data_IF_538643411564
#
_entry.id   IF_538643411564
#
_cell.length_a   1.000
_cell.length_b   1.000
_cell.length_c   1.000
_cell.angle_alpha   90.00
_cell.angle_beta   90.00
_cell.angle_gamma   90.00
#
_symmetry.space_group_name_H-M   'P 1'
#
loop_
_entity.id
_entity.type
_entity.pdbx_description
1 polymer ?
#
# COMPACT_ATOMS: atom_id res chain seq x y z
N UNK A 1 22.23 6.43 -6.68
CA UNK A 1 21.95 4.82 -7.15
C UNK A 1 20.64 4.36 -6.47
N UNK A 2 19.76 3.58 -7.10
CA UNK A 2 18.33 3.29 -6.44
C UNK A 2 18.71 1.96 -5.37
N UNK A 3 17.49 2.01 -4.24
CA UNK A 3 17.51 0.78 -3.71
C UNK A 3 16.30 0.27 -3.51
N UNK A 4 16.58 -0.96 -3.02
CA UNK A 4 15.14 -1.92 -3.10
C UNK A 4 14.18 -1.32 -2.02
N UNK A 5 12.78 -1.13 -1.86
CA UNK A 5 11.76 -0.53 -0.94
C UNK A 5 10.63 -1.73 -1.35
N UNK A 6 10.94 -2.32 -0.32
CA UNK A 6 9.96 -3.54 0.40
C UNK A 6 8.59 -3.26 0.93
N UNK A 7 7.60 -3.83 0.28
CA UNK A 7 6.06 -3.50 0.56
C UNK A 7 5.27 -5.01 1.21
N UNK A 8 5.00 -4.95 2.51
CA UNK A 8 4.08 -6.25 3.18
C UNK A 8 3.19 -5.58 3.87
N UNK A 9 1.96 -6.32 3.60
CA UNK A 9 0.52 -6.12 4.63
C UNK A 9 0.18 -7.57 5.20
N UNK A 10 -0.24 -7.05 6.67
CA UNK A 10 -0.69 -7.74 7.46
C UNK A 10 -2.34 -7.60 7.67
N UNK A 11 -3.50 -8.47 7.13
CA UNK A 11 -4.48 -8.17 7.14
C UNK A 11 -4.81 -6.97 5.64
N UNK A 12 -5.76 -8.10 4.74
CA UNK A 12 -5.95 -7.46 3.53
C UNK A 12 -6.95 -6.66 3.47
N UNK A 13 -6.97 -5.53 2.91
CA UNK A 13 -7.98 -4.61 2.80
C UNK A 13 -9.39 -4.81 2.20
N UNK A 14 -9.90 -6.16 1.75
CA UNK A 14 -11.08 -6.63 1.99
C UNK A 14 -11.12 -7.15 3.12
N UNK A 15 -10.48 -7.44 4.26
CA UNK A 15 -10.85 -8.15 5.78
C UNK A 15 -10.88 -6.72 6.34
N UNK A 16 -12.27 -6.73 6.29
CA UNK A 16 -12.95 -5.44 7.28
C UNK A 16 -12.75 -5.61 9.06
N UNK A 17 -12.67 -6.79 9.54
CA UNK A 17 -13.25 -6.76 10.92
C UNK A 17 -11.94 -6.07 11.29
N UNK A 18 -10.77 -5.99 11.17
CA UNK A 18 -9.50 -5.14 11.97
C UNK A 18 -8.77 -4.37 10.82
N UNK A 19 -7.32 -3.37 11.20
CA UNK A 19 -6.96 -2.77 10.71
C UNK A 19 -6.17 -3.33 9.26
N UNK A 20 -5.76 -2.82 8.45
CA UNK A 20 -4.56 -2.73 7.55
C UNK A 20 -3.19 -2.30 8.20
N UNK A 21 -2.19 -3.31 8.17
CA UNK A 21 -0.78 -2.99 8.76
C UNK A 21 -0.39 -3.08 7.37
N UNK A 22 0.60 -1.82 6.79
CA UNK A 22 1.09 -2.24 5.72
C UNK A 22 2.99 -1.61 6.18
N UNK A 23 3.97 -2.75 6.15
CA UNK A 23 5.32 -2.23 6.30
C UNK A 23 5.78 -1.83 5.08
N UNK A 24 6.60 -0.73 5.29
CA UNK A 24 7.28 -0.16 3.94
C UNK A 24 9.06 0.05 4.38
N UNK A 25 9.80 -0.59 4.14
CA UNK A 25 11.38 -0.67 4.10
C UNK A 25 12.16 -0.24 3.25
N UNK A 26 13.12 0.47 3.61
CA UNK A 26 14.25 1.01 2.45
C UNK A 26 14.88 1.14 3.26
N UNK A 27 16.08 0.12 2.87
CA UNK A 27 17.55 0.15 3.49
C UNK A 27 17.08 0.05 5.50
N UNK A 28 17.44 1.00 6.48
CA UNK A 28 17.35 1.20 7.55
C UNK A 28 15.77 1.60 8.25
N UNK A 29 15.21 2.53 6.81
CA UNK A 29 14.04 3.52 7.16
C UNK A 29 12.84 2.39 7.11
N UNK A 30 12.06 2.17 8.31
CA UNK A 30 10.95 1.66 8.31
C UNK A 30 9.59 2.57 8.80
N UNK A 31 8.45 2.20 8.05
CA UNK A 31 7.48 2.88 7.92
C UNK A 31 6.61 1.88 8.16
N UNK A 32 5.23 1.64 9.17
CA UNK A 32 4.16 1.34 9.68
C UNK A 32 3.28 2.47 8.73
N UNK A 33 2.57 1.86 7.57
CA UNK A 33 0.93 2.49 7.73
C UNK A 33 -0.53 1.64 8.31
N UNK A 34 -1.41 2.59 9.00
CA UNK A 34 -1.72 2.02 9.74
C UNK A 34 -3.37 2.29 8.93
N UNK A 35 -4.51 1.36 8.27
CA UNK A 35 -5.51 1.55 7.92
C UNK A 35 -6.46 1.33 8.27
N UNK A 36 -7.57 2.12 9.01
CA UNK A 36 -8.95 2.07 9.88
C UNK A 36 -9.39 1.29 9.31
N UNK A 37 -9.89 0.20 9.70
CA UNK A 37 -11.46 -0.39 9.17
C UNK A 37 -12.48 0.02 8.94
N UNK A 38 -12.80 1.04 9.70
CA UNK A 38 -14.38 1.72 9.56
C UNK A 38 -13.98 2.25 8.24
N UNK A 39 -12.62 3.49 7.79
CA UNK A 39 -12.70 3.99 6.83
C UNK A 39 -12.51 2.85 5.57
N UNK A 40 -11.86 1.46 5.46
CA UNK A 40 -12.13 0.57 4.60
C UNK A 40 -13.40 0.12 4.50
N UNK A 41 -14.31 -0.34 5.07
CA UNK A 41 -15.93 -0.70 5.19
C UNK A 41 -16.43 0.16 3.89
N UNK A 42 -16.09 1.99 4.69
CA UNK A 42 -16.57 2.98 3.90
C UNK A 42 -16.56 3.43 2.51
N UNK A 43 -15.15 2.87 2.50
CA UNK A 43 -14.68 3.16 1.03
C UNK A 43 -14.94 2.03 0.33
N UNK A 44 -15.06 0.99 0.65
CA UNK A 44 -15.71 -0.21 -0.42
C UNK A 44 -17.27 -0.26 -0.45
N UNK A 45 -17.89 0.02 0.67
CA UNK A 45 -19.13 0.13 0.42
C UNK A 45 -19.51 1.55 -0.94
N UNK A 46 -19.07 2.45 -0.83
CA UNK A 46 -18.94 3.69 -2.18
C UNK A 46 -18.87 3.12 -3.48
N UNK A 47 -17.52 2.23 -3.28
CA UNK A 47 -17.11 1.61 -4.72
C UNK A 47 -17.76 0.59 -5.26
N UNK A 48 -18.44 0.22 -4.57
CA UNK A 48 -19.51 -0.93 -4.73
C UNK A 48 -20.57 -0.97 -5.04
N UNK A 49 -21.36 0.22 -4.42
CA UNK A 49 -21.79 1.04 -5.14
C UNK A 49 -22.05 1.68 -6.35
N UNK A 50 -20.62 2.45 -6.81
CA UNK A 50 -20.30 2.69 -7.61
C UNK A 50 -20.11 1.53 -8.95
N UNK A 51 -20.28 0.29 -8.56
CA UNK A 51 -19.97 -0.42 -9.60
C UNK A 51 -18.08 -0.99 -9.75
N UNK A 52 -17.50 -0.26 -8.77
CA UNK A 52 -16.54 -0.66 -9.55
C UNK A 52 -15.68 -2.17 -9.20
N UNK A 53 -14.94 -2.73 -9.94
CA UNK A 53 -14.65 -3.84 -10.27
C UNK A 53 -13.28 -4.16 -9.30
N UNK A 54 -13.55 -5.48 -8.67
CA UNK A 54 -12.25 -4.98 -7.42
C UNK A 54 -11.79 -4.30 -6.30
N UNK A 55 -12.61 -3.99 -5.77
CA UNK A 55 -12.50 -2.57 -5.04
C UNK A 55 -11.20 -2.52 -3.92
N UNK A 56 -11.18 -3.55 -3.25
CA UNK A 56 -9.94 -4.24 -2.49
C UNK A 56 -8.47 -3.56 -3.07
N UNK A 57 -8.55 -3.85 -4.68
CA UNK A 57 -7.15 -4.04 -5.17
C UNK A 57 -7.08 -2.47 -5.69
N UNK A 58 -8.22 -1.57 -5.61
CA UNK A 58 -7.77 -0.59 -6.16
C UNK A 58 -7.77 0.44 -5.00
N UNK A 59 -8.10 0.23 -3.48
CA UNK A 59 -7.71 0.73 -2.54
C UNK A 59 -6.70 0.46 -1.99
N UNK A 60 -6.01 -0.80 -2.16
CA UNK A 60 -4.77 -0.67 -1.73
C UNK A 60 -3.36 0.05 -2.62
N UNK A 61 -3.72 -0.26 -4.25
CA UNK A 61 -3.45 1.21 -4.76
C UNK A 61 -3.11 2.22 -4.43
N UNK A 62 -4.29 3.24 -4.10
CA UNK A 62 -4.21 4.21 -3.44
C UNK A 62 -3.51 4.73 -2.14
N UNK A 63 -3.48 3.42 -0.88
CA UNK A 63 -3.62 3.66 -0.09
C UNK A 63 -1.82 3.52 -0.14
N UNK A 64 -1.10 2.52 -0.81
CA UNK A 64 0.73 2.74 -0.90
C UNK A 64 0.70 3.76 -1.52
N UNK A 65 0.15 4.31 -2.86
CA UNK A 65 0.26 5.55 -3.59
C UNK A 65 0.60 6.14 -2.64
N UNK A 66 -0.49 7.07 -1.46
CA UNK A 66 -0.20 7.91 -0.47
C UNK A 66 0.51 7.57 0.54
N UNK A 67 0.89 6.34 0.77
CA UNK A 67 1.99 6.42 1.86
C UNK A 67 3.34 6.52 1.17
N UNK A 68 3.48 5.92 -0.04
CA UNK A 68 4.56 6.57 -0.53
C UNK A 68 5.13 7.52 -0.71
N UNK A 69 4.11 8.66 -0.97
CA UNK A 69 3.84 10.24 -1.32
C UNK A 69 4.07 10.97 -0.06
N UNK A 70 3.36 10.63 0.76
CA UNK A 70 3.72 11.42 2.00
C UNK A 70 4.38 10.74 3.17
N UNK A 71 5.23 9.99 2.80
CA UNK A 71 6.43 9.87 3.63
C UNK A 71 7.52 10.10 3.10
N UNK A 72 7.66 10.36 1.74
CA UNK A 72 8.81 10.74 1.14
C UNK A 72 9.79 9.65 1.12
N UNK A 73 9.74 8.12 1.42
CA UNK A 73 10.58 6.99 1.69
C UNK A 73 11.11 6.23 0.27
N UNK A 74 9.93 6.45 -0.62
CA UNK A 74 10.53 5.89 -2.21
C UNK A 74 11.23 7.12 -2.99
N UNK A 75 12.02 6.75 -3.64
CA UNK A 75 12.88 8.03 -3.99
C UNK A 75 13.76 7.71 -5.60
N UNK A 76 13.62 8.91 -6.64
CA UNK A 76 13.52 8.22 -7.80
C UNK A 76 15.35 7.53 -7.90
N UNK A 77 14.70 6.23 -9.20
CA UNK A 77 15.32 4.91 -9.01
C UNK A 77 15.52 3.86 -8.33
N UNK A 78 14.42 4.03 -7.19
CA UNK A 78 14.48 3.07 -6.49
C UNK A 78 13.41 1.71 -6.99
N UNK A 79 13.84 0.74 -6.53
CA UNK A 79 12.81 -0.37 -6.77
C UNK A 79 12.13 -1.05 -5.85
N UNK A 80 10.68 -1.03 -6.10
CA UNK A 80 9.82 -1.31 -5.24
C UNK A 80 9.39 -2.57 -5.42
N UNK A 81 9.29 -3.65 -5.04
CA UNK A 81 8.74 -4.61 -4.31
C UNK A 81 7.74 -4.81 -3.41
N UNK A 82 6.42 -5.47 -4.06
CA UNK A 82 5.33 -5.43 -3.55
C UNK A 82 5.25 -7.25 -2.93
N UNK A 83 4.36 -7.54 -1.96
CA UNK A 83 4.26 -8.75 -2.05
C UNK A 83 3.19 -9.18 -2.64
N UNK A 84 3.24 -10.29 -3.09
CA UNK A 84 1.92 -11.28 -3.69
C UNK A 84 0.59 -11.00 -3.24
N UNK A 85 -0.18 -10.40 -2.93
CA UNK A 85 -1.19 -10.44 -2.16
C UNK A 85 -2.77 -10.38 -2.99
N UNK A 86 -2.25 -9.67 -4.04
CA UNK A 86 -3.58 -9.85 -5.10
C UNK A 86 -3.20 -10.99 -6.54
N UNK A 87 -3.08 -11.90 -6.87
CA UNK A 87 -2.94 -12.86 -7.96
C UNK A 87 -3.75 -12.22 -9.12
N UNK A 88 -3.33 -12.10 -9.88
CA UNK A 88 -3.55 -11.72 -11.50
C UNK A 88 -4.19 -10.29 -11.30
N UNK A 89 -3.60 -9.52 -10.49
CA UNK A 89 -4.14 -8.07 -10.59
C UNK A 89 -2.40 -7.49 -10.89
N UNK A 90 -1.58 -7.87 -10.59
CA UNK A 90 -0.24 -7.12 -10.35
C UNK A 90 -0.33 -6.16 -11.76
N UNK A 91 -0.81 -6.45 -12.84
CA UNK A 91 -0.50 -5.08 -13.83
C UNK A 91 -1.20 -4.17 -13.94
N UNK A 92 -2.55 -4.31 -13.45
CA UNK A 92 -3.39 -3.12 -12.78
C UNK A 92 -3.14 -2.46 -11.79
N UNK A 93 -2.15 -3.26 -10.41
CA UNK A 93 -1.35 -2.43 -9.74
C UNK A 93 0.11 -1.63 -10.25
N UNK A 94 0.25 -2.37 -10.83
CA UNK A 94 1.74 -1.52 -11.60
C UNK A 94 1.31 -0.40 -12.30
N UNK A 95 0.61 -0.62 -13.26
CA UNK A 95 -0.13 0.58 -13.93
C UNK A 95 -0.25 1.90 -13.22
N UNK A 96 -1.35 1.84 -12.22
CA UNK A 96 -1.93 2.22 -11.50
C UNK A 96 -0.57 3.24 -10.60
N UNK A 97 0.46 2.58 -10.19
CA UNK A 97 1.19 3.20 -9.20
C UNK A 97 2.28 3.79 -9.85
N UNK A 98 2.56 3.13 -11.41
CA UNK A 98 3.39 3.64 -11.88
C UNK A 98 3.03 5.47 -12.70
N UNK A 99 2.17 5.54 -13.02
CA UNK A 99 1.01 6.17 -13.20
C UNK A 99 0.94 7.59 -12.01
N UNK A 100 0.92 7.34 -10.69
CA UNK A 100 0.42 8.19 -9.65
C UNK A 100 1.62 8.48 -9.28
N UNK A 101 2.76 8.00 -9.27
CA UNK A 101 3.89 7.98 -8.67
C UNK A 101 4.80 8.42 -9.30
N UNK A 102 4.66 8.87 -10.99
CA UNK A 102 5.18 9.13 -11.99
C UNK A 102 6.81 8.58 -11.94
N UNK A 103 6.44 6.94 -11.80
CA UNK A 103 8.09 6.28 -11.84
C UNK A 103 7.48 5.11 -13.11
N UNK A 104 8.93 4.47 -13.79
CA UNK A 104 9.08 3.32 -14.50
C UNK A 104 8.04 2.55 -14.55
N UNK A 105 7.45 1.37 -14.85
CA UNK A 105 6.60 0.46 -14.67
C UNK A 105 7.74 -0.28 -14.47
N UNK A 106 8.63 -0.73 -14.80
CA UNK A 106 10.00 -1.87 -14.98
C UNK A 106 10.79 -1.68 -13.26
N UNK A 107 10.25 -0.11 -12.41
CA UNK A 107 10.63 -0.16 -11.30
C UNK A 107 9.86 -0.77 -10.27
N UNK A 108 8.73 -1.04 -11.08
CA UNK A 108 7.80 -2.23 -9.84
C UNK A 108 7.45 -3.61 -9.80
N UNK A 109 8.10 -4.17 -9.27
CA UNK A 109 7.58 -5.73 -8.94
C UNK A 109 6.82 -6.34 -7.77
N UNK A 110 6.15 -7.56 -8.37
CA UNK A 110 5.07 -8.52 -7.28
C UNK A 110 6.65 -9.83 -7.28
N UNK A 111 6.31 -10.00 -5.80
CA UNK A 111 7.32 -11.22 -5.36
C UNK A 111 6.67 -11.66 -4.05
N UNK A 112 6.93 -12.82 -3.64
CA UNK A 112 6.70 -13.41 -2.41
C UNK A 112 7.81 -12.71 -1.50
N UNK A 113 7.21 -11.69 -0.41
CA UNK A 113 8.28 -10.54 0.29
C UNK A 113 9.25 -12.03 1.19
N UNK A 114 8.03 -12.90 1.76
CA UNK A 114 8.23 -13.75 2.88
C UNK A 114 8.40 -13.29 4.43
N UNK A 115 7.77 -14.09 5.02
CA UNK A 115 8.17 -13.93 6.33
C UNK A 115 9.75 -12.89 7.49
N UNK A 116 10.55 -13.34 6.46
CA UNK A 116 12.04 -12.89 7.02
C UNK A 116 12.23 -11.62 6.51
N UNK A 117 11.20 -10.86 5.75
CA UNK A 117 11.52 -10.08 5.20
C UNK A 117 11.36 -9.13 6.48
N UNK A 118 12.39 -7.30 6.73
CA UNK A 118 11.88 -6.97 7.36
C UNK A 118 10.45 -5.79 7.23
N UNK A 119 9.97 -5.73 5.81
CA UNK A 119 8.75 -4.99 5.54
C UNK A 119 7.06 -6.16 6.12
N UNK A 120 7.71 -7.42 6.49
CA UNK A 120 7.06 -8.49 7.11
C UNK A 120 6.76 -8.02 8.49
N UNK A 121 8.46 -8.03 9.14
CA UNK A 121 8.42 -7.80 10.35
C UNK A 121 7.23 -6.20 10.98
N UNK A 122 8.14 -5.37 10.04
CA UNK A 122 7.14 -3.83 10.36
C UNK A 122 5.56 -4.19 10.79
N UNK A 123 4.66 -4.75 9.05
CA UNK A 123 3.40 -5.16 9.35
C UNK A 123 3.05 -5.46 10.75
N UNK A 124 3.47 -6.89 11.07
CA UNK A 124 3.77 -7.68 12.33
C UNK A 124 4.00 -7.23 13.54
N UNK A 125 4.80 -6.72 13.61
CA UNK A 125 5.44 -6.29 14.96
C UNK A 125 5.15 -4.68 15.48
N UNK A 126 4.53 -4.15 14.36
CA UNK A 126 4.53 -2.55 14.81
C UNK A 126 5.77 -1.82 15.29
N UNK A 127 7.15 -2.05 15.18
CA UNK A 127 8.01 -1.21 14.98
C UNK A 127 8.25 -0.88 14.06
N UNK A 128 8.76 0.84 14.00
CA UNK A 128 9.39 1.40 12.66
C UNK A 128 9.40 3.00 13.36
N UNK A 129 9.86 3.56 12.28
CA UNK A 129 10.69 4.98 12.92
C UNK A 129 9.83 6.02 12.25
N UNK A 130 8.43 5.68 11.32
CA UNK A 130 7.64 6.43 11.06
C UNK A 130 6.29 5.75 10.90
N UNK A 131 5.18 6.07 11.11
CA UNK A 131 3.98 5.51 11.24
C UNK A 131 3.28 6.92 10.94
N UNK A 132 2.32 5.88 9.48
CA UNK A 132 1.11 7.05 9.04
C UNK A 132 -0.20 6.38 9.35
N UNK A 133 -1.09 7.14 9.98
CA UNK A 133 -2.67 6.32 9.97
C UNK A 133 -3.60 7.28 8.96
N UNK A 134 -4.19 6.33 8.32
CA UNK A 134 -5.20 6.89 7.75
C UNK A 134 -6.90 6.09 8.17
N UNK A 135 -7.47 7.05 8.41
CA UNK A 135 -8.57 7.15 9.33
C UNK A 135 -9.76 7.86 8.48
N UNK A 136 -11.08 8.12 8.85
CA UNK A 136 -12.19 8.97 8.63
C UNK A 136 -12.12 10.13 7.95
N UNK A 137 -10.67 10.96 8.51
CA UNK A 137 -10.55 12.45 8.48
C UNK A 137 -10.10 12.33 7.32
N UNK A 138 -9.29 11.32 6.58
CA UNK A 138 -8.82 11.69 5.03
C UNK A 138 -9.78 10.77 4.70
N UNK A 139 -11.03 10.73 4.35
CA UNK A 139 -12.22 10.33 3.96
C UNK A 139 -11.95 10.30 2.42
N UNK A 140 -12.54 11.92 2.45
CA UNK A 140 -12.34 12.65 1.17
C UNK A 140 -11.26 12.98 0.24
N UNK A 141 -10.30 12.79 0.47
CA UNK A 141 -8.95 13.08 0.52
C UNK A 141 -8.73 11.92 -0.46
N UNK A 142 -8.70 10.85 0.03
CA UNK A 142 -8.94 9.51 -0.72
C UNK A 142 -10.02 9.24 -2.17
N UNK A 143 -11.11 9.79 -1.36
CA UNK A 143 -11.94 9.57 -2.53
C UNK A 143 -11.75 10.37 -3.18
N UNK A 144 -11.36 11.47 -3.46
CA UNK A 144 -11.50 12.44 -4.84
C UNK A 144 -10.08 11.79 -5.91
N UNK A 145 -9.17 11.15 -5.03
CA UNK A 145 -7.85 10.16 -5.71
C UNK A 145 -8.92 8.71 -6.89
N UNK A 146 -10.23 8.22 -6.25
CA UNK A 146 -10.60 6.75 -6.96
C UNK A 146 -11.43 7.31 -7.93
#
# INVERSE_FOLDING_TARGET
>A
MGQKVEVDQSIKIEQTHADTRIGIVRGRQKLLVIIDAGLKRELLRLLRQRGVKDPHVRLFGIFLYLALSDSGILRPGDILVIDEEYPGQEGRLRDMLASRLNIDRTLISFTRVGKRSEAHKVAYTRRADQIIRYDMRDFRRILALL
#
